data_IF_048845516229
#
_entry.id   IF_048845516229
#
_cell.length_a   1.000
_cell.length_b   1.000
_cell.length_c   1.000
_cell.angle_alpha   90.00
_cell.angle_beta   90.00
_cell.angle_gamma   90.00
#
_symmetry.space_group_name_H-M   'P 1'
#
loop_
_entity.id
_entity.type
_entity.pdbx_description
1 polymer ?
#
# COMPACT_ATOMS: atom_id res chain seq x y z
N UNK A 1 -12.74 20.92 -10.48
CA UNK A 1 -12.54 19.20 -10.09
C UNK A 1 -11.13 19.42 -9.55
N UNK A 2 -10.97 19.34 -8.26
CA UNK A 2 -10.04 18.69 -7.48
C UNK A 2 -9.47 17.84 -7.46
N UNK A 3 -8.58 17.63 -7.99
CA UNK A 3 -7.82 16.03 -8.11
C UNK A 3 -7.63 15.38 -7.27
N UNK A 4 -7.98 14.37 -6.49
CA UNK A 4 -8.40 13.29 -5.50
C UNK A 4 -6.98 12.99 -5.45
N UNK A 5 -5.92 13.12 -5.39
CA UNK A 5 -4.42 13.12 -4.79
C UNK A 5 -4.39 12.38 -3.51
N UNK A 6 -4.26 10.64 -3.42
CA UNK A 6 -4.36 10.58 -2.27
C UNK A 6 -2.81 10.05 -2.27
N UNK A 7 -1.43 10.35 -3.00
CA UNK A 7 -0.31 9.70 -2.79
C UNK A 7 0.05 11.11 -2.20
N UNK A 8 1.00 10.67 -0.98
CA UNK A 8 1.66 11.68 -0.49
C UNK A 8 1.16 12.67 0.55
N UNK A 9 -0.05 11.95 0.97
CA UNK A 9 -1.12 12.80 1.77
C UNK A 9 -1.02 11.98 3.27
N UNK A 10 -1.67 12.37 4.40
CA UNK A 10 -1.38 11.17 5.27
C UNK A 10 -2.75 10.00 5.39
N UNK A 11 -2.54 9.49 6.32
CA UNK A 11 -3.30 8.37 6.03
C UNK A 11 -4.71 8.63 6.54
N UNK A 12 -4.93 9.85 7.32
CA UNK A 12 -6.13 10.41 7.69
C UNK A 12 -7.10 11.02 6.54
N UNK A 13 -6.28 11.64 5.72
CA UNK A 13 -6.51 12.72 4.30
C UNK A 13 -7.32 11.44 3.30
N UNK A 14 -5.95 10.86 3.24
CA UNK A 14 -6.11 9.27 2.49
C UNK A 14 -7.74 8.49 2.64
N UNK A 15 -8.07 8.00 3.45
CA UNK A 15 -9.23 7.39 4.15
C UNK A 15 -10.53 8.52 4.12
N UNK A 16 -10.03 9.63 4.57
CA UNK A 16 -11.68 10.84 4.17
C UNK A 16 -12.08 10.67 3.09
N UNK A 17 -11.23 10.67 1.76
CA UNK A 17 -11.51 10.75 0.30
C UNK A 17 -11.00 9.70 -0.47
N UNK A 18 -10.55 8.46 0.13
CA UNK A 18 -10.66 7.42 -0.75
C UNK A 18 -10.82 6.24 0.31
N UNK A 19 -11.31 5.78 0.92
CA UNK A 19 -11.59 4.02 1.48
C UNK A 19 -12.81 3.60 1.03
N UNK A 20 -13.19 2.24 0.72
CA UNK A 20 -13.64 1.41 0.37
C UNK A 20 -15.01 0.85 1.13
N UNK A 21 -14.66 1.57 2.26
CA UNK A 21 -15.64 0.99 3.67
C UNK A 21 -15.74 1.81 4.70
N UNK A 22 -16.59 1.90 5.37
CA UNK A 22 -16.97 3.00 6.37
C UNK A 22 -16.56 2.45 7.62
N UNK A 23 -16.28 1.46 7.47
CA UNK A 23 -16.38 0.81 9.21
C UNK A 23 -14.75 0.07 9.09
N UNK A 24 -13.92 0.10 7.87
CA UNK A 24 -12.74 0.06 7.77
C UNK A 24 -11.97 0.91 6.88
N UNK A 25 -10.77 1.59 7.87
CA UNK A 25 -10.12 3.00 8.13
C UNK A 25 -9.06 2.65 7.35
N UNK A 26 -9.58 2.47 6.62
CA UNK A 26 -7.91 1.71 5.49
C UNK A 26 -8.27 2.54 3.84
N UNK A 27 -7.41 3.57 3.27
CA UNK A 27 -6.90 4.05 2.04
C UNK A 27 -7.51 3.07 1.00
N UNK A 28 -8.16 2.98 -0.39
CA UNK A 28 -8.85 2.32 -1.27
C UNK A 28 -7.52 1.42 -2.07
N UNK A 29 -6.59 2.23 -2.15
CA UNK A 29 -4.96 1.75 -2.75
C UNK A 29 -4.88 0.83 -1.86
N UNK A 30 -4.83 0.89 -0.77
CA UNK A 30 -4.23 -0.30 0.19
C UNK A 30 -4.97 -1.50 0.26
N UNK A 31 -6.66 -1.22 0.37
CA UNK A 31 -7.07 -2.23 0.39
C UNK A 31 -7.33 -2.94 -0.84
N UNK A 32 -7.41 -2.39 -2.32
CA UNK A 32 -7.46 -3.07 -3.17
C UNK A 32 -6.58 -3.43 -3.69
N UNK A 33 -4.53 -3.59 -3.73
CA UNK A 33 -3.70 -4.30 -3.80
C UNK A 33 -3.43 -5.55 -2.98
N UNK A 34 -3.58 -5.10 -1.73
CA UNK A 34 -4.04 -6.37 -0.62
C UNK A 34 -5.07 -7.24 -1.11
N UNK A 35 -6.18 -6.92 -1.53
CA UNK A 35 -7.22 -8.16 -2.07
C UNK A 35 -6.95 -8.68 -3.62
N UNK A 36 -6.25 -7.36 -4.25
CA UNK A 36 -5.90 -8.17 -5.57
C UNK A 36 -4.53 -9.54 -5.15
N UNK A 37 -3.80 -8.86 -4.55
CA UNK A 37 -2.43 -9.77 -4.22
C UNK A 37 -3.10 -11.33 -3.50
N UNK A 38 -3.94 -11.26 -3.04
CA UNK A 38 -4.55 -12.41 -1.63
C UNK A 38 -5.04 -12.83 -3.15
N UNK A 39 -6.16 -12.63 -3.50
CA UNK A 39 -6.60 -13.09 -4.66
C UNK A 39 -6.33 -13.64 -6.41
N UNK A 40 -5.00 -13.47 -6.07
CA UNK A 40 -3.72 -13.96 -7.40
C UNK A 40 -2.87 -15.15 -6.36
N UNK A 41 -2.83 -15.01 -4.68
CA UNK A 41 -1.97 -16.28 -4.39
C UNK A 41 -0.65 -15.43 -4.83
N UNK A 42 -0.54 -14.30 -4.56
CA UNK A 42 0.79 -13.47 -4.58
C UNK A 42 2.17 -13.94 -4.15
N UNK A 43 1.40 -14.85 -2.93
CA UNK A 43 2.99 -15.04 -2.36
C UNK A 43 3.40 -16.60 -3.19
N UNK A 44 3.00 -17.52 -3.68
CA UNK A 44 3.32 -18.03 -5.05
C UNK A 44 4.42 -17.56 -6.17
N UNK A 45 3.94 -16.25 -6.47
CA UNK A 45 4.62 -15.96 -7.47
C UNK A 45 6.29 -15.36 -7.15
N UNK A 46 7.21 -16.09 -7.71
CA UNK A 46 8.59 -16.30 -7.63
C UNK A 46 8.94 -14.39 -7.78
N UNK A 47 9.09 -14.35 -6.33
CA UNK A 47 10.02 -13.04 -6.50
C UNK A 47 9.50 -11.88 -6.38
N UNK A 48 7.56 -11.85 -5.61
CA UNK A 48 6.78 -11.35 -5.13
C UNK A 48 7.53 -10.03 -3.69
N UNK A 49 6.97 -8.79 -4.86
CA UNK A 49 7.76 -7.75 -3.65
C UNK A 49 9.43 -7.31 -3.89
N UNK A 50 10.27 -8.61 -5.10
CA UNK A 50 11.45 -7.96 -5.18
C UNK A 50 11.31 -7.84 -6.92
N UNK A 51 10.65 -8.40 -7.36
CA UNK A 51 11.11 -8.42 -8.97
C UNK A 51 10.06 -6.52 -9.46
N UNK A 52 10.60 -6.36 -9.99
CA UNK A 52 9.44 -4.95 -11.13
C UNK A 52 8.67 -5.46 -12.00
N UNK A 53 7.33 -4.44 -11.80
CA UNK A 53 6.35 -5.20 -12.90
C UNK A 53 6.70 -4.75 -14.19
N UNK A 54 5.45 -5.38 -14.70
CA UNK A 54 5.90 -5.10 -16.24
C UNK A 54 4.73 -4.14 -16.79
N UNK A 55 4.58 -3.56 -18.02
CA UNK A 55 3.39 -2.37 -18.36
C UNK A 55 2.17 -3.29 -18.23
N UNK A 56 1.83 -4.73 -18.12
CA UNK A 56 0.74 -5.56 -18.32
C UNK A 56 -0.17 -5.19 -17.57
N UNK A 57 -1.61 -4.68 -17.79
CA UNK A 57 -2.98 -4.57 -17.12
C UNK A 57 -3.44 -5.26 -15.89
N UNK A 58 -2.56 -6.32 -15.55
CA UNK A 58 -2.81 -7.48 -14.54
C UNK A 58 -1.79 -8.00 -13.92
N UNK A 59 -0.59 -6.95 -14.15
CA UNK A 59 0.65 -7.71 -13.22
C UNK A 59 1.10 -7.68 -11.59
N UNK A 60 1.04 -8.43 -11.17
CA UNK A 60 1.13 -9.01 -9.55
C UNK A 60 2.27 -7.71 -8.91
N UNK A 61 3.48 -8.09 -9.70
CA UNK A 61 4.49 -7.37 -9.45
C UNK A 61 4.57 -6.05 -9.58
N UNK A 62 4.00 -5.39 -10.65
CA UNK A 62 3.20 -3.96 -10.99
C UNK A 62 2.56 -3.56 -9.65
N UNK A 63 1.27 -4.38 -9.01
CA UNK A 63 0.62 -4.03 -7.91
C UNK A 63 1.30 -4.16 -6.69
N UNK A 64 2.05 -5.07 -6.46
CA UNK A 64 3.07 -5.14 -4.92
C UNK A 64 4.02 -3.97 -5.59
N UNK A 65 3.96 -3.06 -6.36
CA UNK A 65 5.07 -1.92 -6.54
C UNK A 65 3.84 -0.56 -6.28
N UNK A 66 3.09 -0.62 -6.73
CA UNK A 66 1.96 0.16 -6.44
C UNK A 66 2.09 0.45 -4.68
N UNK A 67 2.01 -0.73 -3.81
CA UNK A 67 1.72 -1.00 -2.83
C UNK A 67 2.97 -0.20 -2.16
N UNK A 68 3.94 -0.77 -2.73
CA UNK A 68 5.40 -0.39 -1.88
C UNK A 68 5.71 1.30 -2.34
N UNK A 69 5.38 1.82 -3.32
CA UNK A 69 5.16 3.07 -3.77
C UNK A 69 4.49 3.86 -2.27
N UNK A 70 3.28 3.22 -2.11
CA UNK A 70 1.99 4.11 -1.41
C UNK A 70 2.40 4.32 -0.27
N UNK A 71 2.77 2.92 0.30
CA UNK A 71 3.87 3.15 1.69
C UNK A 71 5.04 3.78 1.46
N UNK A 72 5.86 4.44 0.60
CA UNK A 72 6.65 5.05 0.95
C UNK A 72 6.85 6.34 0.75
N UNK A 73 5.62 6.94 -0.03
CA UNK A 73 5.17 8.19 -0.17
C UNK A 73 4.45 8.68 1.09
N UNK A 74 4.06 8.14 1.84
CA UNK A 74 3.33 8.36 3.13
C UNK A 74 4.18 9.49 4.09
N UNK A 75 3.50 10.54 4.32
CA UNK A 75 4.30 11.62 4.86
C UNK A 75 5.32 11.47 6.36
N UNK A 76 4.70 10.48 6.84
CA UNK A 76 5.03 9.64 7.77
C UNK A 76 5.29 8.08 7.97
N UNK A 77 6.21 7.38 8.37
CA UNK A 77 5.87 5.85 8.43
C UNK A 77 4.91 5.41 9.19
N UNK A 78 4.28 4.38 8.52
CA UNK A 78 3.46 3.09 9.16
C UNK A 78 3.85 3.06 10.46
N UNK A 79 5.07 2.38 10.66
CA UNK A 79 5.87 2.33 11.95
C UNK A 79 5.81 3.40 13.19
N UNK A 80 5.27 4.58 12.46
CA UNK A 80 5.38 5.42 13.35
C UNK A 80 7.21 5.84 14.61
N UNK A 81 7.50 6.73 15.44
CA UNK A 81 8.82 6.53 15.55
C UNK A 81 8.70 5.75 16.59
N UNK A 82 7.47 5.28 17.35
CA UNK A 82 7.63 4.80 18.73
C UNK A 82 8.03 3.23 18.15
N UNK A 83 7.16 2.84 17.42
CA UNK A 83 6.79 1.19 17.18
C UNK A 83 8.67 0.94 16.03
N UNK A 84 9.10 2.04 16.01
CA UNK A 84 10.27 2.13 14.72
C UNK A 84 11.43 1.70 16.03
N UNK A 85 11.08 2.06 17.07
CA UNK A 85 12.32 1.62 18.48
C UNK A 85 12.13 0.10 18.56
N UNK A 86 10.89 0.40 18.61
CA UNK A 86 10.09 -1.26 19.38
C UNK A 86 10.66 -2.64 18.01
N UNK A 87 10.86 -2.15 16.86
CA UNK A 87 10.89 -2.91 15.71
C UNK A 87 12.54 -3.12 15.26
N UNK A 88 13.35 -1.95 15.99
CA UNK A 88 14.99 -2.21 16.09
C UNK A 88 15.20 -2.85 17.40
N UNK A 89 14.51 -2.92 18.45
CA UNK A 89 15.01 -4.34 19.42
C UNK A 89 15.03 -5.45 18.83
N UNK A 90 14.24 -6.08 17.62
CA UNK A 90 14.15 -7.65 17.80
C UNK A 90 14.90 -8.01 16.45
N UNK A 91 15.81 -7.11 15.72
CA UNK A 91 16.55 -7.25 14.46
C UNK A 91 17.61 -7.62 15.57
#
# INVERSE_FOLDING_TARGET
PTSRIVFGRTLEEAIAVASVRPDYPCPAVVYRCIQYLEEKQAELEEGIYRLSGSSSYHDVHAVAGLLKLYLRELPQSVLTPQLHVDFLRVL
#
